data_IF_959129175764
#
_entry.id   IF_959129175764
#
_cell.length_a   1.000
_cell.length_b   1.000
_cell.length_c   1.000
_cell.angle_alpha   90.00
_cell.angle_beta   90.00
_cell.angle_gamma   90.00
#
_symmetry.space_group_name_H-M   'P 1'
#
loop_
_entity.id
_entity.type
_entity.pdbx_description
1 polymer ?
#
# COMPACT_ATOMS: atom_id res chain seq x y z
N UNK A 1 -10.13 -5.43 -15.67
CA UNK A 1 -9.47 -6.69 -15.34
C UNK A 1 -10.44 -7.92 -14.66
N UNK A 2 -11.75 -7.32 -14.06
CA UNK A 2 -12.48 -8.32 -13.71
C UNK A 2 -13.25 -9.44 -14.71
N UNK A 3 -13.93 -8.53 -15.36
CA UNK A 3 -14.44 -9.09 -16.39
C UNK A 3 -13.15 -9.68 -17.95
N UNK A 4 -11.99 -9.36 -17.74
CA UNK A 4 -11.07 -10.50 -18.65
C UNK A 4 -10.54 -11.91 -17.79
N UNK A 5 -10.64 -11.88 -16.37
CA UNK A 5 -10.73 -12.54 -15.50
C UNK A 5 -11.76 -13.57 -15.69
N UNK A 6 -12.83 -13.14 -15.84
CA UNK A 6 -14.09 -14.06 -16.23
C UNK A 6 -13.95 -14.46 -17.48
N UNK A 7 -13.95 -13.81 -18.33
CA UNK A 7 -13.61 -14.87 -19.44
C UNK A 7 -12.84 -15.68 -19.57
N UNK A 8 -11.63 -15.45 -19.92
CA UNK A 8 -10.33 -16.33 -19.19
C UNK A 8 -11.02 -17.72 -18.56
N UNK A 9 -11.08 -17.56 -17.44
CA UNK A 9 -12.17 -18.62 -16.44
C UNK A 9 -12.84 -19.53 -17.47
N UNK A 10 -13.82 -18.89 -17.93
CA UNK A 10 -15.29 -19.21 -18.82
C UNK A 10 -14.79 -20.16 -20.02
N UNK A 11 -13.73 -19.81 -20.53
CA UNK A 11 -12.37 -20.29 -21.81
C UNK A 11 -12.36 -21.36 -21.24
N UNK A 12 -11.87 -21.30 -19.71
CA UNK A 12 -10.79 -22.62 -19.72
C UNK A 12 -11.29 -23.84 -19.29
N UNK A 13 -12.55 -23.45 -18.56
CA UNK A 13 -13.60 -24.07 -17.99
C UNK A 13 -14.43 -24.94 -18.63
N UNK A 14 -14.69 -23.91 -20.30
CA UNK A 14 -15.25 -24.52 -21.26
C UNK A 14 -14.57 -26.21 -22.01
N UNK A 15 -13.20 -25.56 -22.11
CA UNK A 15 -12.29 -26.10 -23.05
C UNK A 15 -12.16 -27.72 -21.84
N UNK A 16 -11.71 -27.26 -20.62
CA UNK A 16 -11.48 -29.06 -19.63
C UNK A 16 -12.73 -29.63 -19.65
N UNK A 17 -14.38 -28.98 -19.79
CA UNK A 17 -15.05 -29.71 -19.38
C UNK A 17 -15.78 -30.29 -20.81
N UNK A 18 -15.04 -29.79 -22.21
CA UNK A 18 -15.27 -30.33 -23.70
C UNK A 18 -14.17 -31.58 -23.46
N UNK A 19 -12.78 -31.78 -23.02
CA UNK A 19 -11.80 -32.95 -23.07
C UNK A 19 -12.40 -33.90 -22.13
N UNK A 20 -12.85 -33.68 -21.31
CA UNK A 20 -13.29 -34.49 -19.65
C UNK A 20 -13.93 -36.07 -20.40
N UNK A 21 -13.31 -36.75 -20.09
CA UNK A 21 -13.50 -38.28 -20.33
C UNK A 21 -14.64 -39.24 -19.21
N UNK A 22 -14.70 -38.63 -17.80
CA UNK A 22 -15.33 -39.22 -16.86
C UNK A 22 -15.61 -38.52 -15.57
N UNK A 23 -16.67 -38.11 -14.63
CA UNK A 23 -16.89 -37.47 -13.57
C UNK A 23 -18.05 -36.39 -13.65
N UNK A 24 -18.08 -35.66 -12.93
CA UNK A 24 -19.17 -34.57 -13.44
C UNK A 24 -18.35 -33.34 -13.55
N UNK A 25 -19.03 -32.27 -14.32
CA UNK A 25 -18.35 -31.19 -14.85
C UNK A 25 -17.51 -30.18 -13.65
N UNK A 26 -16.38 -29.86 -13.90
CA UNK A 26 -15.92 -28.56 -13.33
C UNK A 26 -16.26 -27.87 -12.93
N UNK A 27 -16.38 -27.31 -12.06
CA UNK A 27 -16.78 -25.45 -11.72
C UNK A 27 -16.08 -25.16 -11.10
N UNK A 28 -16.15 -23.62 -11.36
CA UNK A 28 -15.39 -22.90 -10.96
C UNK A 28 -16.27 -21.26 -10.25
N UNK A 29 -15.47 -21.37 -8.41
CA UNK A 29 -15.98 -19.76 -7.65
C UNK A 29 -15.46 -19.09 -7.85
N UNK A 30 -15.55 -17.63 -8.05
CA UNK A 30 -14.53 -16.48 -8.32
C UNK A 30 -15.09 -15.63 -7.12
N UNK A 31 -14.06 -15.58 -6.07
CA UNK A 31 -14.69 -14.81 -4.87
C UNK A 31 -13.70 -13.64 -4.74
N UNK A 32 -14.46 -12.25 -4.81
CA UNK A 32 -13.63 -11.16 -4.74
C UNK A 32 -13.33 -10.80 -3.20
N UNK A 33 -12.24 -11.30 -2.40
CA UNK A 33 -12.19 -11.04 -0.81
C UNK A 33 -11.50 -9.92 -0.78
N UNK A 34 -11.39 -9.10 -1.39
CA UNK A 34 -10.85 -7.81 -1.51
C UNK A 34 -10.84 -6.28 -2.54
N UNK A 35 -10.79 -5.55 -2.78
CA UNK A 35 -10.27 -4.28 -3.10
C UNK A 35 -9.71 -3.28 -3.03
N UNK A 36 -8.57 -2.66 -3.13
CA UNK A 36 -7.23 -1.75 -2.92
C UNK A 36 -7.15 -0.82 -4.24
N UNK A 37 -7.89 0.24 -4.37
CA UNK A 37 -8.02 0.91 -5.18
C UNK A 37 -6.48 1.78 -5.46
N UNK A 38 -6.14 2.37 -6.59
CA UNK A 38 -4.68 3.06 -6.77
C UNK A 38 -5.21 4.60 -6.52
N UNK A 39 -4.21 5.04 -6.71
CA UNK A 39 -4.23 6.74 -6.75
C UNK A 39 -2.87 7.69 -6.69
N UNK A 40 -2.73 8.48 -6.92
CA UNK A 40 -1.48 9.53 -7.58
C UNK A 40 -1.56 10.80 -6.92
N UNK A 41 -0.41 11.25 -5.82
CA UNK A 41 -0.44 12.46 -5.61
C UNK A 41 0.71 13.17 -6.08
N UNK A 42 0.20 14.50 -6.00
CA UNK A 42 1.49 15.76 -6.63
C UNK A 42 2.59 15.71 -5.47
N UNK A 43 3.83 15.75 -5.76
CA UNK A 43 4.98 16.04 -4.98
C UNK A 43 4.67 17.35 -4.18
N UNK A 44 4.17 18.36 -4.97
CA UNK A 44 4.04 19.90 -4.73
C UNK A 44 3.12 19.72 -3.58
N UNK A 45 2.09 19.17 -3.01
CA UNK A 45 1.15 18.87 -2.60
C UNK A 45 1.55 19.98 -1.07
N UNK A 46 1.03 20.77 -0.19
CA UNK A 46 1.67 20.99 1.05
C UNK A 46 2.15 19.77 2.37
N UNK A 47 1.23 18.84 2.31
CA UNK A 47 1.63 17.49 3.31
C UNK A 47 2.69 17.00 2.68
N UNK A 48 2.82 16.73 0.96
CA UNK A 48 4.14 15.67 0.95
C UNK A 48 5.43 16.90 1.07
N UNK A 49 5.39 17.97 0.89
CA UNK A 49 6.44 18.73 1.35
C UNK A 49 6.70 19.35 2.60
N UNK A 50 5.71 19.03 3.61
CA UNK A 50 6.02 19.07 5.12
C UNK A 50 7.13 17.62 5.16
N UNK A 51 6.50 16.91 4.90
CA UNK A 51 6.69 15.41 4.95
C UNK A 51 8.69 15.18 4.87
N UNK A 52 8.53 15.63 3.45
CA UNK A 52 9.97 15.59 3.28
C UNK A 52 10.68 16.82 3.54
N UNK A 53 10.64 18.04 4.35
CA UNK A 53 11.62 19.22 5.19
C UNK A 53 11.36 18.08 6.79
N UNK A 54 10.27 17.93 6.94
CA UNK A 54 10.75 16.75 8.06
C UNK A 54 11.34 15.79 8.56
N UNK A 55 11.76 15.07 7.35
CA UNK A 55 12.17 13.66 7.25
C UNK A 55 13.67 14.41 7.20
N UNK A 56 13.93 15.41 6.17
CA UNK A 56 15.32 16.11 6.58
C UNK A 56 15.87 16.35 7.50
N UNK A 57 14.98 17.04 8.14
CA UNK A 57 15.07 17.55 9.99
C UNK A 57 15.71 16.54 10.61
N UNK A 58 14.94 15.83 11.04
CA UNK A 58 15.62 14.55 11.41
C UNK A 58 17.01 13.93 11.20
N UNK A 59 17.79 14.38 9.66
CA UNK A 59 19.25 14.13 9.21
C UNK A 59 18.95 12.73 8.15
N UNK A 60 17.59 12.48 8.12
CA UNK A 60 17.33 11.45 6.98
C UNK A 60 17.12 11.95 5.65
N UNK A 61 17.47 11.14 4.49
CA UNK A 61 17.45 11.52 2.98
C UNK A 61 15.99 11.22 2.57
N UNK A 62 15.05 12.06 2.22
CA UNK A 62 13.72 11.93 2.20
C UNK A 62 13.38 11.40 0.66
N UNK A 63 12.40 10.29 0.65
CA UNK A 63 12.42 9.79 -1.13
C UNK A 63 11.04 9.24 -1.20
N UNK A 64 10.27 9.11 -2.50
CA UNK A 64 9.12 9.32 -2.54
C UNK A 64 8.81 7.66 -3.01
N UNK A 65 8.38 7.04 -2.83
CA UNK A 65 7.97 5.49 -3.61
C UNK A 65 6.65 5.25 -3.36
N UNK A 66 6.35 4.25 -4.12
CA UNK A 66 4.89 3.37 -4.60
C UNK A 66 4.68 2.12 -3.79
N UNK A 67 3.66 1.84 -3.01
CA UNK A 67 3.52 1.15 -2.26
C UNK A 67 1.85 0.67 -2.25
N UNK A 68 1.25 -0.76 -1.40
CA UNK A 68 0.09 -0.60 -1.49
C UNK A 68 0.09 -0.50 0.03
N UNK A 69 -0.43 0.17 0.93
CA UNK A 69 -1.13 1.05 1.91
C UNK A 69 -2.65 1.29 2.53
N UNK A 70 -2.78 1.45 3.50
CA UNK A 70 -3.87 2.20 3.97
C UNK A 70 -4.22 3.56 3.36
N UNK A 71 -3.20 3.88 2.85
CA UNK A 71 -3.14 5.69 2.33
C UNK A 71 -3.81 5.34 1.03
N UNK A 72 -3.98 4.37 0.18
CA UNK A 72 -4.73 3.92 -1.02
C UNK A 72 -6.54 4.42 -1.27
N UNK A 73 -6.74 3.75 0.34
CA UNK A 73 -8.47 4.63 0.21
C UNK A 73 -8.28 6.13 -0.11
N UNK A 74 -7.55 6.93 1.32
CA UNK A 74 -8.08 8.19 1.29
C UNK A 74 -7.73 8.99 0.10
N UNK A 75 -6.31 8.27 -0.73
CA UNK A 75 -6.01 9.00 -2.24
C UNK A 75 -7.37 8.57 -2.74
N UNK A 76 -7.54 7.63 -3.20
CA UNK A 76 -8.63 7.06 -4.11
C UNK A 76 -9.76 8.08 -4.12
N UNK A 77 -10.25 8.61 -3.35
CA UNK A 77 -11.26 9.64 -2.81
C UNK A 77 -11.25 10.76 -2.60
N UNK A 78 -9.49 11.05 -3.46
CA UNK A 78 -9.11 12.51 -3.61
C UNK A 78 -8.97 13.17 -2.05
N UNK A 79 -8.28 13.03 -0.71
CA UNK A 79 -8.16 13.13 -0.01
C UNK A 79 -6.57 13.06 0.22
N UNK A 80 -5.71 14.17 0.49
CA UNK A 80 -4.25 13.81 0.48
C UNK A 80 -3.84 12.65 2.21
N UNK A 81 -3.03 11.67 1.48
CA UNK A 81 -2.70 10.65 2.65
C UNK A 81 -1.24 10.42 2.01
N UNK A 82 -0.55 10.08 3.13
CA UNK A 82 0.59 9.31 3.18
C UNK A 82 0.64 8.05 3.75
N UNK A 83 1.71 7.49 3.75
CA UNK A 83 2.49 6.81 4.67
C UNK A 83 3.89 6.93 4.75
N UNK A 84 4.01 6.95 6.24
CA UNK A 84 5.68 7.35 6.44
C UNK A 84 6.15 5.96 7.32
N UNK A 85 7.71 5.45 7.70
CA UNK A 85 8.37 5.01 8.05
C UNK A 85 8.21 4.79 9.48
N UNK A 86 8.28 3.26 9.63
CA UNK A 86 8.12 3.15 11.22
C UNK A 86 9.49 3.60 11.83
N UNK A 87 10.48 3.94 11.65
CA UNK A 87 11.80 4.09 12.25
C UNK A 87 12.25 2.46 11.92
N UNK A 88 13.76 2.42 12.75
CA UNK A 88 14.41 1.29 13.08
C UNK A 88 14.94 0.16 11.80
N UNK A 89 15.16 -0.72 11.88
CA UNK A 89 15.72 -1.65 11.01
C UNK A 89 14.80 -2.86 11.19
N UNK A 90 14.64 -3.48 9.52
CA UNK A 90 13.98 -4.54 9.80
C UNK A 90 14.12 -5.37 8.38
N UNK A 91 13.84 -6.84 7.99
CA UNK A 91 14.36 -7.47 6.86
C UNK A 91 13.30 -8.69 6.94
N UNK A 92 13.09 -9.55 5.32
CA UNK A 92 12.29 -10.41 5.56
C UNK A 92 10.68 -9.92 5.64
N UNK A 93 10.29 -9.01 4.89
CA UNK A 93 9.21 -8.75 5.35
C UNK A 93 7.85 -9.61 4.34
N UNK A 94 6.62 -10.07 5.13
CA UNK A 94 6.16 -10.91 4.69
C UNK A 94 6.62 -12.25 4.79
N UNK A 95 7.42 -12.71 5.43
CA UNK A 95 7.67 -13.93 5.62
C UNK A 95 7.88 -14.24 7.24
N UNK A 96 7.94 -15.73 7.51
CA UNK A 96 8.27 -15.99 8.62
C UNK A 96 9.54 -16.03 9.44
N UNK A 97 9.99 -15.63 8.97
CA UNK A 97 11.47 -14.97 9.61
C UNK A 97 11.38 -13.51 9.29
N UNK A 98 10.80 -12.72 9.50
CA UNK A 98 10.46 -11.29 9.54
C UNK A 98 10.84 -10.80 10.82
N UNK A 99 11.73 -9.67 10.55
CA UNK A 99 12.37 -9.07 12.03
C UNK A 99 12.07 -7.99 12.07
N UNK A 100 12.46 -7.10 13.36
CA UNK A 100 12.32 -5.47 13.27
C UNK A 100 13.30 -5.44 14.67
N UNK A 101 14.37 -4.30 14.44
CA UNK A 101 14.90 -3.58 15.17
C UNK A 101 14.62 -2.60 15.83
N UNK A 102 14.40 -2.05 16.71
CA UNK A 102 14.31 -0.81 17.58
C UNK A 102 15.73 0.08 17.55
N UNK A 103 15.80 0.28 16.20
CA UNK A 103 17.47 1.02 16.36
C UNK A 103 17.20 2.46 16.18
N UNK A 104 16.95 3.73 16.84
CA UNK A 104 16.97 4.90 16.83
C UNK A 104 14.86 5.13 16.67
N UNK A 105 13.81 4.13 17.02
CA UNK A 105 12.36 4.17 16.62
C UNK A 105 11.96 5.38 16.81
N UNK A 106 12.25 5.78 17.73
CA UNK A 106 11.76 7.01 18.67
C UNK A 106 11.97 8.23 17.49
N UNK A 107 12.81 7.88 16.76
CA UNK A 107 12.86 8.83 15.91
C UNK A 107 11.92 9.59 14.72
N UNK A 108 10.87 7.98 14.47
CA UNK A 108 9.78 7.85 13.38
C UNK A 108 8.70 8.85 14.75
N UNK A 109 8.53 8.47 15.46
CA UNK A 109 7.35 9.18 16.36
C UNK A 109 7.60 10.69 16.49
N UNK A 110 9.00 10.90 16.64
CA UNK A 110 9.09 12.32 16.74
C UNK A 110 8.59 12.77 15.47
N UNK A 111 8.79 12.33 14.15
CA UNK A 111 8.81 12.68 12.86
C UNK A 111 7.35 12.73 12.63
N UNK A 112 6.68 11.65 13.14
CA UNK A 112 5.20 11.60 13.02
C UNK A 112 4.55 13.09 13.72
N UNK A 113 4.94 13.38 14.75
CA UNK A 113 4.38 14.47 15.96
C UNK A 113 4.99 15.79 15.31
N UNK A 114 5.83 16.02 14.68
CA UNK A 114 5.81 17.09 13.80
C UNK A 114 5.54 17.00 12.66
N UNK A 115 5.06 16.29 12.05
CA UNK A 115 4.18 16.43 11.03
C UNK A 115 2.82 16.94 11.22
N UNK A 116 2.28 15.98 12.29
CA UNK A 116 1.15 16.70 12.74
C UNK A 116 0.68 17.66 13.35
N UNK A 117 1.94 18.46 14.27
CA UNK A 117 1.88 19.53 14.50
C UNK A 117 1.92 20.64 13.60
N UNK A 118 2.73 20.65 12.25
CA UNK A 118 2.74 21.40 11.25
C UNK A 118 1.51 21.52 9.94
N UNK A 119 0.94 20.40 10.33
CA UNK A 119 -0.02 20.28 9.43
C UNK A 119 -1.21 20.69 9.86
N UNK A 120 -1.66 20.56 11.25
CA UNK A 120 -2.26 21.99 11.95
C UNK A 120 -2.04 22.71 12.38
N UNK A 121 -0.96 23.61 11.67
CA UNK A 121 -0.48 25.14 11.75
C UNK A 121 -0.58 25.04 12.99
N UNK A 122 0.35 24.22 14.11
CA UNK A 122 0.29 24.53 15.59
C UNK A 122 2.17 24.92 15.52
N UNK A 123 2.49 24.59 14.53
CA UNK A 123 4.01 25.19 14.90
C UNK A 123 4.40 25.60 13.15
N UNK A 124 4.89 27.31 13.44
CA UNK A 124 4.73 28.19 12.04
C UNK A 124 6.38 27.89 12.12
#
# INVERSE_FOLDING_TARGET
MEVLLEEAVNKALTHQNGIKRQGPNLTVLIDKIGNRPSGELSDSLPLIQRILEATSYFGAKPYLTRGSTDSNIPIAKGIPAVTIGRGGKGGKAHSLDEWWLNDEGYKAIQLAMLIVLSDSQLVK
#
